data_IF_825842567156
#
_entry.id   IF_825842567156
#
_cell.length_a   1.000
_cell.length_b   1.000
_cell.length_c   1.000
_cell.angle_alpha   90.00
_cell.angle_beta   90.00
_cell.angle_gamma   90.00
#
_symmetry.space_group_name_H-M   'P 1'
#
loop_
_entity.id
_entity.type
_entity.pdbx_description
1 polymer ?
#
# COMPACT_ATOMS: atom_id res chain seq x y z
N UNK A 1 -5.62 -3.56 -2.24
CA UNK A 1 -5.26 -3.19 -0.54
C UNK A 1 -5.08 -1.81 -0.28
N UNK A 2 -4.13 -1.00 -1.01
CA UNK A 2 -4.06 0.20 -1.13
C UNK A 2 -5.13 1.22 -0.82
N UNK A 3 -6.05 1.27 -1.50
CA UNK A 3 -7.47 2.22 -1.78
C UNK A 3 -8.27 1.85 -0.42
N UNK A 4 -8.16 0.80 -0.07
CA UNK A 4 -9.02 0.15 1.35
C UNK A 4 -8.61 0.57 2.17
N UNK A 5 -7.12 0.67 2.67
CA UNK A 5 -6.50 1.28 3.74
C UNK A 5 -6.77 2.71 3.46
N UNK A 6 -6.63 3.42 2.85
CA UNK A 6 -6.28 4.68 2.42
C UNK A 6 -7.84 5.32 2.30
N UNK A 7 -8.94 4.46 2.20
CA UNK A 7 -9.93 5.20 3.01
C UNK A 7 -10.94 4.54 3.97
N UNK A 8 -9.99 4.55 4.81
CA UNK A 8 -10.11 3.36 6.16
C UNK A 8 -11.63 2.31 6.07
N UNK A 9 -11.11 1.58 5.15
CA UNK A 9 -11.95 0.03 4.57
C UNK A 9 -11.29 -1.00 5.14
N UNK A 10 -11.63 -2.02 6.24
CA UNK A 10 -10.65 -2.85 6.26
C UNK A 10 -10.06 -3.72 5.52
N UNK A 11 -9.12 -3.87 4.65
CA UNK A 11 -8.88 -4.83 3.47
C UNK A 11 -8.83 -5.81 3.64
N UNK A 12 -9.35 -6.93 2.80
CA UNK A 12 -9.36 -8.34 2.18
C UNK A 12 -8.58 -8.98 1.55
N UNK A 13 -7.49 -9.44 2.29
CA UNK A 13 -6.10 -10.40 1.53
C UNK A 13 -6.90 -11.44 0.74
N UNK A 14 -7.34 -11.55 -0.64
CA UNK A 14 -7.14 -13.15 -1.12
C UNK A 14 -6.32 -13.45 -1.24
N UNK A 15 -4.68 -13.06 -1.58
CA UNK A 15 -3.73 -13.79 -1.70
C UNK A 15 -2.46 -13.62 -0.52
N UNK A 16 -2.99 -14.68 0.63
CA UNK A 16 -2.05 -14.54 2.10
C UNK A 16 -0.74 -14.77 1.73
N UNK A 17 -0.09 -15.57 0.58
CA UNK A 17 1.48 -16.03 -0.31
C UNK A 17 1.98 -14.63 -0.72
N UNK A 18 1.43 -13.41 -0.88
CA UNK A 18 1.79 -12.16 -1.27
C UNK A 18 2.31 -11.51 -0.37
N UNK A 19 3.60 -10.91 -0.49
CA UNK A 19 4.04 -10.06 0.94
C UNK A 19 2.80 -8.66 0.42
N UNK A 20 2.68 -8.10 1.35
CA UNK A 20 1.96 -7.02 1.24
C UNK A 20 3.17 -6.15 1.44
N UNK A 21 2.52 -4.71 1.25
CA UNK A 21 3.53 -3.13 1.35
C UNK A 21 4.08 -2.80 2.62
N UNK A 22 5.03 -2.94 3.54
CA UNK A 22 5.86 -3.03 4.47
C UNK A 22 5.42 -4.00 5.73
N UNK A 23 5.03 -5.14 5.01
CA UNK A 23 4.58 -6.19 6.20
C UNK A 23 5.41 -6.65 7.21
N UNK A 24 6.80 -6.28 7.19
CA UNK A 24 7.51 -6.62 8.22
C UNK A 24 7.52 -5.11 9.53
N UNK A 25 7.08 -4.31 9.15
CA UNK A 25 6.71 -3.35 10.10
C UNK A 25 5.40 -2.88 10.26
N UNK A 26 4.12 -3.45 9.67
CA UNK A 26 3.04 -3.20 9.95
C UNK A 26 2.13 -5.05 10.60
N UNK A 27 1.05 -4.45 11.27
CA UNK A 27 0.96 -5.24 11.92
C UNK A 27 -0.47 -5.95 11.16
N UNK A 28 -0.52 -5.98 9.51
CA UNK A 28 -1.46 -6.52 8.84
C UNK A 28 -2.63 -7.58 9.48
N UNK A 29 -2.31 -8.43 10.49
CA UNK A 29 -3.36 -9.32 11.27
C UNK A 29 -4.20 -8.10 12.21
N UNK A 30 -4.22 -7.17 12.69
CA UNK A 30 -4.60 -6.59 13.45
C UNK A 30 -5.87 -5.57 12.50
N UNK A 31 -5.24 -5.41 11.50
CA UNK A 31 -6.34 -4.80 10.59
C UNK A 31 -7.07 -5.12 9.40
N UNK A 32 -6.19 -6.27 8.98
CA UNK A 32 -7.06 -7.24 7.52
C UNK A 32 -7.31 -8.59 7.65
N UNK A 33 -8.41 -8.57 7.05
CA UNK A 33 -8.87 -9.91 6.54
C UNK A 33 -8.13 -10.43 5.96
N UNK A 34 -7.76 -11.92 6.66
CA UNK A 34 -7.09 -12.77 4.92
C UNK A 34 -8.05 -14.09 4.97
N UNK A 35 -8.22 -13.92 3.27
CA UNK A 35 -8.75 -15.01 3.25
C UNK A 35 -8.16 -15.96 1.71
N UNK A 36 -8.04 -17.34 2.51
CA UNK A 36 -7.06 -18.44 1.19
C UNK A 36 -7.83 -18.09 0.07
N UNK A 37 -7.37 -18.17 -0.86
CA UNK A 37 -7.70 -18.18 -2.55
C UNK A 37 -9.11 -19.62 -2.70
N UNK A 38 -8.55 -20.79 -2.48
CA UNK A 38 -9.51 -21.72 -2.61
C UNK A 38 -10.79 -21.08 -1.92
N UNK A 39 -11.06 -20.20 -0.70
CA UNK A 39 -12.04 -19.88 0.42
C UNK A 39 -12.87 -19.28 -0.25
N UNK A 40 -12.64 -18.41 -1.37
CA UNK A 40 -13.29 -17.32 -1.64
C UNK A 40 -14.77 -17.42 -2.24
N UNK A 41 -15.05 -18.88 -2.43
CA UNK A 41 -17.01 -18.79 -2.60
C UNK A 41 -17.45 -18.52 -1.15
N UNK A 42 -16.67 -18.86 -0.22
CA UNK A 42 -17.25 -18.19 1.51
C UNK A 42 -16.82 -17.39 1.69
N UNK A 43 -16.22 -16.41 1.44
CA UNK A 43 -16.18 -14.82 1.46
C UNK A 43 -17.17 -14.52 1.96
N UNK A 44 -18.70 -13.96 1.60
CA UNK A 44 -19.84 -13.61 1.92
C UNK A 44 -20.18 -14.09 3.37
N UNK A 45 -19.90 -15.21 3.93
CA UNK A 45 -20.50 -15.52 5.11
C UNK A 45 -18.87 -14.90 6.21
N UNK A 46 -17.97 -15.41 5.84
CA UNK A 46 -16.79 -15.28 6.17
C UNK A 46 -17.01 -13.35 6.50
N UNK A 47 -16.91 -12.74 5.63
CA UNK A 47 -17.53 -11.29 5.51
C UNK A 47 -18.39 -10.94 7.23
N UNK A 48 -19.22 -11.50 6.42
CA UNK A 48 -20.69 -11.58 7.55
C UNK A 48 -20.49 -11.74 8.97
N UNK A 49 -19.73 -13.05 9.07
CA UNK A 49 -19.19 -13.39 10.82
C UNK A 49 -18.56 -12.13 11.12
N UNK A 50 -17.64 -11.45 10.69
CA UNK A 50 -16.67 -10.22 11.03
C UNK A 50 -17.58 -9.32 11.51
N UNK A 51 -18.43 -9.17 10.20
CA UNK A 51 -19.13 -7.52 10.54
C UNK A 51 -20.14 -7.75 11.73
N UNK A 52 -20.78 -9.11 11.81
CA UNK A 52 -21.26 -9.34 13.11
C UNK A 52 -20.67 -9.68 14.70
N UNK A 53 -19.33 -9.44 14.70
CA UNK A 53 -18.83 -9.55 15.45
C UNK A 53 -18.33 -7.51 16.06
N UNK A 54 -19.17 -7.14 16.55
CA UNK A 54 -19.00 -5.65 16.71
C UNK A 54 -17.71 -5.41 17.05
N UNK A 55 -17.17 -5.96 18.46
CA UNK A 55 -15.84 -5.82 18.67
C UNK A 55 -14.29 -6.15 18.18
N UNK A 56 -14.74 -7.01 17.35
CA UNK A 56 -13.60 -7.34 16.61
C UNK A 56 -13.28 -6.35 15.73
N UNK A 57 -14.86 -5.84 15.06
CA UNK A 57 -14.99 -5.05 14.07
C UNK A 57 -14.52 -3.75 14.77
N UNK A 58 -14.80 -3.18 15.78
CA UNK A 58 -14.20 -1.78 16.24
C UNK A 58 -12.68 -1.94 16.55
N UNK A 59 -12.45 -3.30 17.13
CA UNK A 59 -10.62 -3.27 16.81
C UNK A 59 -9.57 -2.85 15.94
N UNK A 60 -10.75 -3.80 14.88
CA UNK A 60 -9.83 -3.85 13.51
C UNK A 60 -10.05 -2.09 12.90
N UNK A 61 -10.89 -1.59 12.76
CA UNK A 61 -11.09 -0.04 12.36
C UNK A 61 -9.99 0.82 13.53
N UNK A 62 -9.80 0.50 14.79
CA UNK A 62 -8.63 1.19 15.58
C UNK A 62 -7.30 0.99 14.82
N UNK A 63 -6.79 -0.19 14.77
CA UNK A 63 -5.63 -0.59 14.30
C UNK A 63 -5.46 0.40 12.81
N UNK A 64 -6.84 -0.32 12.35
CA UNK A 64 -6.56 0.82 10.80
C UNK A 64 -6.10 2.26 10.45
N UNK A 65 -7.08 3.12 11.54
CA UNK A 65 -6.97 3.99 11.89
C UNK A 65 -5.40 4.37 11.99
N UNK A 66 -5.04 3.81 12.98
CA UNK A 66 -3.55 3.87 13.06
C UNK A 66 -2.36 3.88 12.26
N UNK A 67 -2.45 3.70 11.39
CA UNK A 67 -1.83 2.93 10.44
C UNK A 67 -2.00 3.41 8.77
N UNK A 68 -3.44 3.81 8.38
CA UNK A 68 -3.93 4.57 7.50
C UNK A 68 -3.26 5.78 7.04
N UNK A 69 -2.44 6.16 7.60
CA UNK A 69 -1.75 7.93 7.24
C UNK A 69 -0.11 6.93 6.58
N UNK A 70 0.17 6.01 6.64
CA UNK A 70 1.39 5.71 5.93
C UNK A 70 1.29 5.00 3.93
N UNK A 71 -0.48 4.99 4.35
CA UNK A 71 -1.11 4.31 2.82
C UNK A 71 -1.37 5.42 2.08
N UNK A 72 -1.31 7.08 2.41
CA UNK A 72 -1.70 8.17 2.12
C UNK A 72 0.00 8.36 0.66
N UNK A 73 -0.78 8.52 -0.27
CA UNK A 73 0.50 9.14 -1.36
C UNK A 73 -0.37 10.32 -1.76
N UNK A 74 0.49 11.54 -1.91
CA UNK A 74 0.72 12.50 -2.38
C UNK A 74 1.53 12.86 -3.61
N UNK A 75 1.19 13.86 -4.15
CA UNK A 75 1.81 14.40 -5.35
C UNK A 75 0.48 15.54 -5.52
N UNK A 76 1.68 17.00 -5.37
CA UNK A 76 1.20 18.64 -5.24
C UNK A 76 0.01 18.85 -4.14
N UNK A 77 0.74 18.77 -2.99
CA UNK A 77 0.48 20.02 -1.11
C UNK A 77 -0.93 19.59 -0.99
N UNK A 78 -1.22 18.27 -0.70
CA UNK A 78 -2.36 18.02 -0.02
C UNK A 78 -2.47 16.42 0.90
N UNK A 79 -1.59 16.38 2.04
CA UNK A 79 -1.25 15.26 3.26
C UNK A 79 -0.34 14.58 3.64
N UNK A 80 0.42 15.25 3.61
CA UNK A 80 2.08 14.04 3.19
C UNK A 80 2.12 12.80 3.85
N UNK A 81 2.21 11.84 2.89
CA UNK A 81 2.24 10.46 3.04
C UNK A 81 4.05 10.53 3.70
N UNK A 82 3.96 10.40 5.01
CA UNK A 82 5.15 10.31 5.78
C UNK A 82 6.45 9.17 5.35
N UNK A 83 5.64 7.78 4.44
CA UNK A 83 6.89 6.90 4.13
C UNK A 83 7.66 6.59 3.05
N UNK A 84 6.69 7.48 2.26
CA UNK A 84 7.62 7.58 0.95
C UNK A 84 8.84 8.41 0.94
N UNK A 85 8.30 10.00 1.93
CA UNK A 85 8.90 11.00 1.41
C UNK A 85 10.42 10.69 2.41
N UNK A 86 9.94 9.77 3.91
CA UNK A 86 10.83 9.55 4.90
C UNK A 86 12.11 8.17 3.86
N UNK A 87 11.62 7.15 3.42
CA UNK A 87 12.41 6.56 2.32
C UNK A 87 13.03 7.42 1.21
N UNK A 88 12.65 8.37 0.77
CA UNK A 88 13.66 9.11 -0.22
C UNK A 88 14.80 9.94 0.13
N UNK A 89 13.93 10.70 1.45
CA UNK A 89 15.22 11.34 2.36
C UNK A 89 16.17 10.47 2.51
N UNK A 90 16.23 9.33 3.49
CA UNK A 90 16.84 8.43 4.11
C UNK A 90 18.23 7.71 3.40
N UNK A 91 17.29 7.51 1.85
CA UNK A 91 18.40 7.29 0.39
C UNK A 91 18.98 8.44 0.08
N UNK A 92 18.40 9.44 -0.29
CA UNK A 92 19.21 10.92 -0.44
C UNK A 92 20.14 10.77 -0.07
N UNK A 93 20.13 11.05 1.70
CA UNK A 93 21.24 11.22 2.26
C UNK A 93 22.07 10.12 2.66
N UNK A 94 21.81 8.66 2.15
CA UNK A 94 22.86 7.49 2.12
C UNK A 94 23.46 7.11 0.86
N UNK A 95 22.70 7.66 -0.30
CA UNK A 95 22.96 7.30 -1.48
C UNK A 95 23.91 8.64 -2.25
N UNK A 96 23.51 9.72 -1.33
CA UNK A 96 23.84 11.49 -2.32
C UNK A 96 24.46 12.62 -1.41
N UNK A 97 25.27 11.88 -0.52
CA UNK A 97 26.15 13.29 0.32
C UNK A 97 26.25 14.43 -0.48
N UNK A 98 25.64 15.41 -0.76
CA UNK A 98 26.10 16.48 -1.36
C UNK A 98 25.02 17.02 -2.28
N UNK A 99 25.09 16.14 -3.07
CA UNK A 99 23.60 16.93 -4.86
C UNK A 99 23.54 15.28 -5.32
N UNK A 100 22.08 15.25 -5.81
CA UNK A 100 21.79 14.06 -6.45
C UNK A 100 22.32 14.08 -8.10
N UNK A 101 22.85 12.95 -8.96
CA UNK A 101 23.31 12.97 -10.24
C UNK A 101 21.95 13.67 -11.01
N UNK A 102 22.17 14.81 -11.79
CA UNK A 102 21.51 15.06 -13.16
C UNK A 102 21.04 13.89 -13.64
N UNK A 103 20.52 13.30 -14.06
CA UNK A 103 19.83 12.49 -14.86
C UNK A 103 19.40 12.73 -16.13
N UNK A 104 19.90 13.26 -16.83
CA UNK A 104 19.68 13.42 -18.16
C UNK A 104 18.89 12.07 -18.96
N UNK A 105 18.00 11.95 -19.00
CA UNK A 105 16.74 10.61 -19.35
C UNK A 105 17.13 11.51 -21.01
N UNK A 106 17.91 10.31 -21.87
CA UNK A 106 18.04 10.28 -23.38
C UNK A 106 16.44 9.89 -24.15
N UNK A 107 15.87 10.69 -24.62
CA UNK A 107 14.96 10.47 -25.55
C UNK A 107 14.98 8.75 -26.11
N UNK A 108 13.98 7.87 -25.91
CA UNK A 108 14.04 6.85 -27.53
C UNK A 108 13.92 7.03 -28.41
N UNK A 109 14.98 6.69 -29.24
CA UNK A 109 15.35 6.80 -30.67
C UNK A 109 14.11 6.43 -31.27
N UNK A 110 13.03 7.13 -31.95
CA UNK A 110 12.16 6.60 -32.83
C UNK A 110 12.81 5.60 -33.93
N UNK A 111 12.89 4.73 -34.05
CA UNK A 111 13.54 4.26 -35.44
C UNK A 111 12.03 4.44 -36.35
N UNK A 112 12.04 5.82 -37.25
CA UNK A 112 11.18 5.58 -38.48
C UNK A 112 11.64 4.76 -39.53
N UNK A 113 10.45 3.66 -39.08
CA UNK A 113 10.71 3.19 -40.52
C UNK A 113 10.01 3.85 -41.50
N UNK A 114 10.94 3.75 -42.76
CA UNK A 114 10.45 3.74 -43.73
C UNK A 114 8.98 3.33 -44.33
N UNK A 115 7.94 3.71 -44.07
CA UNK A 115 7.03 2.88 -45.32
C UNK A 115 7.52 2.95 -46.57
N UNK A 116 7.64 2.10 -47.44
CA UNK A 116 7.61 2.15 -49.09
C UNK A 116 6.39 2.22 -49.38
#
# INVERSE_FOLDING_TARGET
LYYAVMLGCIPVIVQPDVAQPFHANLPYGDFSVSIAQHAMYSMPELLAGIAADNAKLAAMQRSLACVQKYFHWEFNLVRDGQAGWMLLQILSDRLWPGKPPTVVCKAPVVASQMLL
#
